data_IF_995381925498
#
_entry.id   IF_995381925498
#
_cell.length_a   1.000
_cell.length_b   1.000
_cell.length_c   1.000
_cell.angle_alpha   90.00
_cell.angle_beta   90.00
_cell.angle_gamma   90.00
#
_symmetry.space_group_name_H-M   'P 1'
#
loop_
_entity.id
_entity.type
_entity.pdbx_description
1 polymer ?
#
# COMPACT_ATOMS: atom_id res chain seq x y z
N UNK A 1 -26.59 -3.86 35.08
CA UNK A 1 -25.28 -3.22 34.48
C UNK A 1 -25.72 -2.74 33.00
N UNK A 2 -25.62 -2.15 32.19
CA UNK A 2 -25.81 -1.96 30.71
C UNK A 2 -24.55 -2.64 29.96
N UNK A 3 -25.20 -3.64 29.29
CA UNK A 3 -24.32 -4.76 28.18
C UNK A 3 -23.82 -3.69 27.27
N UNK A 4 -22.89 -3.04 27.61
CA UNK A 4 -22.64 -1.99 26.29
C UNK A 4 -21.26 -2.98 25.68
N UNK A 5 -22.03 -3.93 25.27
CA UNK A 5 -20.94 -4.78 23.72
C UNK A 5 -21.04 -3.71 22.59
N UNK A 6 -19.85 -3.01 22.59
CA UNK A 6 -19.81 -2.41 21.40
C UNK A 6 -19.83 -3.32 19.66
N UNK A 7 -21.20 -3.21 19.66
CA UNK A 7 -21.31 -4.39 18.06
C UNK A 7 -20.65 -3.63 16.87
N UNK A 8 -19.62 -4.49 16.69
CA UNK A 8 -18.55 -4.21 15.55
C UNK A 8 -19.45 -3.62 14.47
N UNK A 9 -19.13 -2.99 13.66
CA UNK A 9 -19.58 -2.44 12.30
C UNK A 9 -19.18 -2.58 11.19
N UNK A 10 -19.39 -3.98 10.48
CA UNK A 10 -18.82 -4.40 9.92
C UNK A 10 -19.31 -3.74 8.40
N UNK A 11 -18.54 -3.41 7.22
CA UNK A 11 -18.95 -3.12 6.53
C UNK A 11 -17.94 -3.83 5.38
N UNK A 12 -18.75 -5.45 4.77
CA UNK A 12 -18.39 -5.92 3.71
C UNK A 12 -17.36 -5.48 2.33
N UNK A 13 -17.70 -4.06 1.81
CA UNK A 13 -17.78 -3.74 1.15
C UNK A 13 -16.65 -2.58 0.86
N UNK A 14 -15.68 -2.31 2.35
CA UNK A 14 -15.36 -0.97 2.23
C UNK A 14 -13.74 -1.57 2.14
N UNK A 15 -13.13 -2.52 2.11
CA UNK A 15 -11.49 -3.23 1.91
C UNK A 15 -11.97 -3.45 0.28
N UNK A 16 -12.52 -3.62 -0.42
CA UNK A 16 -12.83 -3.21 -2.23
C UNK A 16 -12.88 -2.17 -2.57
N UNK A 17 -13.23 -1.00 -1.74
CA UNK A 17 -13.42 0.25 -1.99
C UNK A 17 -12.52 0.79 -1.92
N UNK A 18 -11.78 0.76 -0.96
CA UNK A 18 -10.35 1.34 -0.40
C UNK A 18 -8.99 0.94 -1.17
N UNK A 19 -9.16 -0.35 -1.91
CA UNK A 19 -8.32 -0.96 -2.77
C UNK A 19 -8.34 -0.20 -4.05
N UNK A 20 -9.87 -0.13 -4.51
CA UNK A 20 -10.01 0.59 -5.52
C UNK A 20 -9.53 2.22 -5.80
N UNK A 21 -9.66 2.38 -4.67
CA UNK A 21 -9.16 4.32 -4.31
C UNK A 21 -7.63 4.22 -4.74
N UNK A 22 -7.29 3.64 -3.53
CA UNK A 22 -5.46 3.28 -3.77
C UNK A 22 -4.81 2.61 -5.00
N UNK A 23 -5.57 2.48 -6.30
CA UNK A 23 -4.89 1.88 -7.14
C UNK A 23 -5.40 2.81 -8.03
N UNK A 24 -6.27 3.59 -8.28
CA UNK A 24 -6.68 5.19 -8.89
C UNK A 24 -5.57 6.18 -8.50
N UNK A 25 -5.22 6.33 -7.20
CA UNK A 25 -4.08 6.62 -6.79
C UNK A 25 -2.67 7.04 -7.18
N UNK A 26 -2.33 5.37 -6.86
CA UNK A 26 -1.20 4.52 -7.79
C UNK A 26 -1.32 5.07 -9.33
N UNK A 27 -2.11 4.85 -10.08
CA UNK A 27 -2.37 5.29 -11.57
C UNK A 27 -2.08 6.48 -12.06
N UNK A 28 -2.40 7.89 -10.77
CA UNK A 28 -2.27 8.90 -10.90
C UNK A 28 -0.60 9.64 -10.52
N UNK A 29 -0.22 8.69 -9.70
CA UNK A 29 1.21 8.88 -9.01
C UNK A 29 0.53 9.94 -7.63
N UNK A 30 -0.25 10.00 -7.45
CA UNK A 30 -0.79 10.54 -6.40
C UNK A 30 -0.57 9.74 -4.50
N UNK A 31 0.03 10.88 -3.92
CA UNK A 31 0.00 10.13 -2.70
C UNK A 31 1.15 8.51 -2.54
N UNK A 32 2.18 8.11 -3.82
CA UNK A 32 2.97 7.30 -4.12
C UNK A 32 4.15 7.55 -3.58
N UNK A 33 4.71 7.05 -2.91
CA UNK A 33 6.00 7.06 -1.77
C UNK A 33 7.35 6.24 -2.16
N UNK A 34 6.93 5.36 -3.12
CA UNK A 34 7.55 4.48 -3.87
C UNK A 34 7.51 4.26 -5.51
N UNK A 35 9.11 4.41 -6.65
CA UNK A 35 8.67 4.31 -7.69
C UNK A 35 10.16 3.18 -8.16
N UNK A 36 9.21 2.14 -8.84
CA UNK A 36 10.44 1.28 -9.20
C UNK A 36 11.00 1.87 -10.85
N UNK A 37 12.02 1.59 -11.53
CA UNK A 37 12.62 1.76 -12.73
C UNK A 37 12.96 0.11 -13.31
N UNK A 38 12.05 0.06 -14.44
CA UNK A 38 12.13 -1.45 -15.03
C UNK A 38 12.91 -1.15 -16.46
N UNK A 39 13.77 -1.28 -16.87
CA UNK A 39 13.33 -0.66 -18.41
C UNK A 39 13.43 0.76 -19.20
N UNK A 40 13.76 1.32 -18.26
CA UNK A 40 13.44 2.98 -18.05
C UNK A 40 11.86 2.96 -18.00
N UNK A 41 11.25 2.63 -17.42
CA UNK A 41 9.75 2.15 -17.27
C UNK A 41 9.78 2.42 -15.82
N UNK A 42 8.39 3.75 -15.48
CA UNK A 42 8.57 4.01 -13.67
C UNK A 42 7.20 3.82 -13.51
N UNK A 43 7.02 2.56 -12.46
CA UNK A 43 6.39 1.86 -11.80
C UNK A 43 6.03 2.39 -10.27
N UNK A 44 5.04 3.54 -10.30
CA UNK A 44 4.52 4.36 -8.75
C UNK A 44 4.14 3.44 -8.18
N UNK A 45 3.99 3.37 -6.74
CA UNK A 45 3.01 2.49 -5.71
C UNK A 45 3.14 3.17 -4.45
N UNK A 46 2.71 2.34 -3.51
CA UNK A 46 2.46 2.67 -2.13
C UNK A 46 3.32 1.79 -0.82
N UNK A 47 4.72 1.82 -0.83
CA UNK A 47 5.19 1.61 0.37
C UNK A 47 4.35 0.80 1.32
N UNK A 48 3.14 0.98 2.03
CA UNK A 48 2.23 0.67 3.22
C UNK A 48 1.78 -0.38 2.70
N UNK A 49 1.27 -0.52 1.23
CA UNK A 49 0.91 -1.61 0.46
C UNK A 49 1.38 -2.85 -0.04
N UNK A 50 2.70 -2.41 0.07
CA UNK A 50 3.79 -2.90 -0.65
C UNK A 50 4.02 -4.19 0.34
N UNK A 51 4.35 -2.98 1.68
CA UNK A 51 4.67 -4.04 2.75
C UNK A 51 3.67 -5.15 3.37
N UNK A 52 2.37 -4.66 3.01
CA UNK A 52 1.34 -5.72 3.56
C UNK A 52 0.98 -6.70 3.18
N UNK A 53 1.48 -6.73 1.77
CA UNK A 53 1.40 -7.60 0.63
C UNK A 53 2.60 -8.84 0.76
N UNK A 54 3.58 -8.51 1.13
CA UNK A 54 4.88 -9.08 0.63
C UNK A 54 6.26 -8.89 2.47
N UNK A 55 6.37 -10.19 2.53
CA UNK A 55 7.18 -10.20 3.51
C UNK A 55 8.85 -9.46 2.65
N UNK A 56 8.85 -9.77 1.95
CA UNK A 56 10.63 -8.82 1.09
C UNK A 56 10.43 -7.56 1.18
N UNK A 57 9.11 -6.83 0.96
CA UNK A 57 9.31 -5.50 0.67
C UNK A 57 8.61 -5.01 1.99
N UNK A 58 7.95 -5.31 3.33
CA UNK A 58 7.83 -5.32 4.30
C UNK A 58 9.50 -5.28 5.38
N UNK A 59 10.00 -6.26 5.37
CA UNK A 59 11.49 -6.23 5.52
C UNK A 59 12.24 -4.98 5.13
N UNK A 60 12.23 -4.54 3.00
CA UNK A 60 12.91 -3.94 2.62
C UNK A 60 12.70 -2.45 2.95
N UNK A 61 11.25 -1.72 3.04
CA UNK A 61 10.54 -0.68 4.04
C UNK A 61 10.93 -0.56 5.19
N UNK A 62 10.95 -1.62 6.15
CA UNK A 62 11.43 -1.49 7.71
C UNK A 62 12.52 -0.99 7.26
N UNK A 63 13.52 -1.76 7.46
CA UNK A 63 14.79 -1.42 7.24
C UNK A 63 15.94 -0.67 6.46
N UNK A 64 14.97 -0.33 5.04
CA UNK A 64 16.39 0.41 4.03
C UNK A 64 15.35 2.22 3.96
N UNK A 65 16.06 3.26 4.79
CA UNK A 65 15.18 4.47 4.60
C UNK A 65 15.67 4.92 3.06
N UNK A 66 14.80 5.11 2.48
CA UNK A 66 14.47 5.50 0.74
C UNK A 66 15.48 5.02 -0.69
N UNK A 67 14.85 4.98 -1.47
CA UNK A 67 14.99 4.84 -3.00
C UNK A 67 15.67 3.13 -3.12
N UNK A 68 14.27 2.03 -3.23
CA UNK A 68 14.68 1.26 -3.93
C UNK A 68 15.51 1.50 -5.65
N UNK A 69 15.81 1.92 -6.06
CA UNK A 69 16.25 1.80 -7.26
C UNK A 69 16.61 0.21 -7.51
N UNK A 70 15.97 -0.90 -8.12
CA UNK A 70 16.31 -1.67 -8.65
C UNK A 70 16.90 -1.61 -10.44
N UNK A 71 18.12 -1.65 -10.76
CA UNK A 71 18.36 -1.58 -11.93
C UNK A 71 18.19 -2.97 -12.50
N UNK A 72 17.60 -3.09 -13.54
CA UNK A 72 17.48 -4.09 -14.62
C UNK A 72 17.53 -3.68 -15.96
#
# INVERSE_FOLDING_TARGET
>A
SPKNSIETMEFPWHCGKVLEQLNHQRKQGVLCDCTFVVDGVDFKAHKAILAACSLYFQTLFVEQKDVVIIYY
#
